data_IF_802400456247
#
_entry.id   IF_802400456247
#
_cell.length_a   1.000
_cell.length_b   1.000
_cell.length_c   1.000
_cell.angle_alpha   90.00
_cell.angle_beta   90.00
_cell.angle_gamma   90.00
#
_symmetry.space_group_name_H-M   'P 1'
#
loop_
_entity.id
_entity.type
_entity.pdbx_description
1 polymer ?
#
# COMPACT_ATOMS: atom_id res chain seq x y z
N UNK A 1 7.97 -11.60 -16.70
CA UNK A 1 6.83 -12.53 -16.33
C UNK A 1 5.96 -11.54 -16.21
N UNK A 2 5.02 -11.79 -17.07
CA UNK A 2 3.48 -10.63 -17.33
C UNK A 2 2.64 -11.60 -16.41
N UNK A 3 1.98 -10.91 -15.61
CA UNK A 3 0.71 -10.89 -15.05
C UNK A 3 -0.43 -10.17 -15.82
N UNK A 4 -1.09 -10.77 -16.64
CA UNK A 4 -2.57 -10.34 -17.40
C UNK A 4 -3.49 -10.05 -16.36
N UNK A 5 -4.72 -9.44 -16.72
CA UNK A 5 -5.35 -9.05 -15.94
C UNK A 5 -6.49 -9.85 -15.25
N UNK A 6 -7.20 -9.80 -13.75
CA UNK A 6 -8.10 -10.84 -13.14
C UNK A 6 -7.84 -11.87 -12.37
N UNK A 7 -7.84 -11.17 -10.80
CA UNK A 7 -8.20 -12.32 -10.12
C UNK A 7 -7.35 -13.27 -9.27
N UNK A 8 -5.61 -12.46 -8.71
CA UNK A 8 -5.53 -12.77 -7.35
C UNK A 8 -4.28 -12.25 -7.34
N UNK A 9 -4.13 -10.86 -7.29
CA UNK A 9 -3.30 -10.21 -5.75
C UNK A 9 -3.19 -10.55 -4.51
N UNK A 10 -2.72 -11.76 -4.59
CA UNK A 10 -2.44 -12.20 -3.27
C UNK A 10 -1.14 -11.81 -2.91
N UNK A 11 -0.43 -11.94 -1.66
CA UNK A 11 1.00 -11.58 -1.57
C UNK A 11 0.71 -13.44 -1.01
N UNK A 12 2.17 -13.90 -0.75
CA UNK A 12 2.37 -15.14 -0.77
C UNK A 12 2.51 -15.74 0.40
N UNK A 13 1.69 -16.33 1.39
CA UNK A 13 1.76 -16.69 3.01
C UNK A 13 3.33 -16.25 3.53
N UNK A 14 4.08 -16.64 3.04
CA UNK A 14 5.39 -16.33 3.89
C UNK A 14 5.56 -14.92 4.26
N UNK A 15 4.38 -13.50 3.45
CA UNK A 15 4.03 -12.28 3.69
C UNK A 15 3.56 -12.31 5.05
N UNK A 16 2.84 -12.73 5.53
CA UNK A 16 1.96 -13.13 6.45
C UNK A 16 3.17 -13.34 7.55
N UNK A 17 3.61 -13.83 7.56
CA UNK A 17 4.87 -13.46 8.56
C UNK A 17 6.00 -12.59 8.69
N UNK A 18 5.57 -11.91 8.24
CA UNK A 18 6.55 -10.92 8.58
C UNK A 18 6.19 -9.89 9.51
N UNK A 19 7.08 -9.36 10.15
CA UNK A 19 7.03 -8.39 11.35
C UNK A 19 7.15 -7.03 10.86
N UNK A 20 5.90 -5.95 11.61
CA UNK A 20 6.67 -4.63 11.06
C UNK A 20 7.10 -4.36 11.74
N UNK A 21 8.68 -3.49 11.82
CA UNK A 21 9.36 -3.36 12.85
C UNK A 21 8.71 -1.64 13.91
N UNK A 22 7.82 -0.84 13.04
CA UNK A 22 7.08 0.18 13.80
C UNK A 22 5.72 -0.30 14.53
N UNK A 23 5.58 -1.80 14.75
CA UNK A 23 3.85 -2.36 15.37
C UNK A 23 3.61 -1.15 16.90
N UNK A 24 4.70 -1.28 17.05
CA UNK A 24 4.35 -0.35 18.53
C UNK A 24 4.87 0.95 18.58
N UNK A 25 5.28 1.82 17.23
CA UNK A 25 5.50 3.17 17.15
C UNK A 25 4.16 3.55 16.46
N UNK A 26 3.34 4.13 17.18
CA UNK A 26 2.33 4.89 16.85
C UNK A 26 2.52 6.44 15.89
N UNK A 27 3.79 6.93 15.89
CA UNK A 27 3.67 7.41 14.94
C UNK A 27 4.41 7.79 13.61
N UNK A 28 5.26 6.60 13.54
CA UNK A 28 5.76 6.16 12.27
C UNK A 28 5.25 6.84 11.15
N UNK A 29 3.88 7.21 10.91
CA UNK A 29 3.16 7.07 9.64
C UNK A 29 3.48 8.54 9.63
N UNK A 30 3.65 9.41 10.52
CA UNK A 30 4.14 10.81 10.22
C UNK A 30 5.13 10.97 9.32
N UNK A 31 6.04 10.04 9.63
CA UNK A 31 7.84 10.30 9.02
C UNK A 31 7.41 10.13 7.23
N UNK A 32 6.18 9.46 6.78
CA UNK A 32 6.36 8.89 5.34
C UNK A 32 4.91 9.45 4.67
N UNK A 33 4.22 10.62 5.15
CA UNK A 33 2.93 11.34 4.98
C UNK A 33 3.20 12.31 3.49
N UNK A 34 4.44 13.07 4.05
CA UNK A 34 4.76 12.98 2.32
C UNK A 34 5.51 12.67 1.23
N UNK A 35 5.97 11.25 1.88
CA UNK A 35 5.81 10.43 0.60
C UNK A 35 4.81 9.72 -0.06
N UNK A 36 3.94 9.69 0.77
CA UNK A 36 2.08 9.09 0.62
C UNK A 36 1.68 10.12 -0.63
N UNK A 37 1.75 11.28 0.15
CA UNK A 37 1.35 12.37 -0.79
C UNK A 37 1.76 12.99 -2.46
N UNK A 38 3.14 12.69 -2.57
CA UNK A 38 4.31 12.45 -3.47
C UNK A 38 3.92 11.61 -4.48
N UNK A 39 3.43 10.05 -3.76
CA UNK A 39 3.79 8.83 -4.76
C UNK A 39 2.63 8.03 -5.01
N UNK A 40 1.54 8.48 -3.98
CA UNK A 40 0.71 7.37 -3.54
C UNK A 40 -0.66 8.02 -3.86
N UNK A 41 -0.90 9.44 -3.50
CA UNK A 41 -2.25 10.12 -3.51
C UNK A 41 -2.73 10.63 -5.06
N UNK A 42 -2.13 10.34 -5.72
CA UNK A 42 -2.39 10.80 -7.14
C UNK A 42 -3.53 9.47 -7.72
N UNK A 43 -2.62 8.53 -7.24
CA UNK A 43 -3.58 7.37 -7.49
C UNK A 43 -4.61 6.69 -6.74
N UNK A 44 -4.40 6.74 -5.51
CA UNK A 44 -5.16 6.23 -3.79
C UNK A 44 -6.48 7.44 -3.64
N UNK A 45 -6.10 8.74 -3.75
CA UNK A 45 -6.81 9.82 -3.13
C UNK A 45 -6.22 10.02 -1.83
N UNK A 46 -6.33 11.62 -1.33
CA UNK A 46 -5.92 11.93 -0.37
C UNK A 46 -6.22 11.20 1.05
N UNK A 47 -7.45 10.66 0.82
CA UNK A 47 -8.01 9.84 1.99
C UNK A 47 -7.64 8.54 1.47
N UNK A 48 -7.09 7.96 0.88
CA UNK A 48 -7.10 6.70 0.16
C UNK A 48 -8.07 5.83 -0.40
N UNK A 49 -9.19 6.84 -0.41
CA UNK A 49 -10.24 5.66 -1.23
C UNK A 49 -10.41 5.17 -2.60
N UNK A 50 -9.10 5.15 -3.15
CA UNK A 50 -8.62 4.63 -4.65
C UNK A 50 -9.37 6.04 -5.74
N UNK A 51 -9.83 6.70 -5.27
CA UNK A 51 -10.30 7.90 -6.02
C UNK A 51 -9.14 9.11 -6.45
N UNK A 52 -7.85 9.06 -6.89
CA UNK A 52 -7.37 9.64 -6.76
C UNK A 52 -7.48 9.80 -8.77
N UNK A 53 -7.01 11.31 -8.69
CA UNK A 53 -7.30 11.55 -10.37
C UNK A 53 -6.94 11.11 -11.20
N UNK A 54 -5.22 10.44 -11.37
CA UNK A 54 -4.90 9.34 -12.42
C UNK A 54 -5.50 7.52 -11.74
N UNK A 55 -6.10 7.27 -10.62
CA UNK A 55 -6.59 6.19 -10.37
C UNK A 55 -7.45 6.16 -11.02
N UNK A 56 -8.57 6.99 -11.34
CA UNK A 56 -10.40 7.24 -12.30
C UNK A 56 -9.81 6.47 -13.41
N UNK A 57 -8.80 6.40 -14.20
CA UNK A 57 -8.56 6.15 -15.71
C UNK A 57 -7.76 4.90 -15.91
N UNK A 58 -7.39 4.11 -14.17
CA UNK A 58 -6.99 3.10 -14.29
C UNK A 58 -8.18 2.12 -14.25
N UNK A 59 -7.22 0.82 -15.21
CA UNK A 59 -8.36 -0.63 -15.16
C UNK A 59 -6.91 -1.95 -14.49
N UNK A 60 -7.11 -2.43 -13.13
CA UNK A 60 -8.09 -1.92 -12.31
C UNK A 60 -7.91 -0.99 -11.83
N UNK A 61 -8.97 -0.32 -10.78
CA UNK A 61 -9.02 0.89 -10.77
C UNK A 61 -8.23 0.55 -9.08
N UNK A 62 -7.07 1.62 -8.27
CA UNK A 62 -6.38 1.37 -7.20
C UNK A 62 -7.61 0.92 -6.10
N UNK A 63 -7.87 -0.12 -5.45
CA UNK A 63 -8.08 0.07 -4.03
C UNK A 63 -8.40 1.06 -3.73
N UNK A 64 -9.24 0.95 -2.56
CA UNK A 64 -9.92 1.80 -1.66
C UNK A 64 -8.97 1.10 -0.20
N UNK A 65 -7.69 2.05 0.16
CA UNK A 65 -7.00 1.57 1.36
C UNK A 65 -7.98 1.37 2.54
N UNK A 66 -8.90 2.08 3.15
CA UNK A 66 -10.14 2.30 4.04
C UNK A 66 -10.78 1.29 3.79
N UNK A 67 -10.85 0.18 3.01
CA UNK A 67 -11.75 -0.80 2.67
C UNK A 67 -11.39 -1.87 3.95
N UNK A 68 -12.78 -2.48 4.56
CA UNK A 68 -11.93 -3.98 5.46
C UNK A 68 -11.39 -4.91 4.27
N UNK A 69 -11.32 -5.10 3.50
CA UNK A 69 -10.67 -6.24 2.93
C UNK A 69 -9.18 -5.70 2.64
N UNK A 70 -8.64 -4.66 2.56
CA UNK A 70 -7.69 -3.90 2.74
C UNK A 70 -7.00 -3.87 3.87
N UNK A 71 -8.24 -3.62 4.98
CA UNK A 71 -7.53 -3.27 6.72
C UNK A 71 -7.50 -4.65 7.46
N UNK A 72 -7.66 -5.85 6.83
CA UNK A 72 -7.68 -6.86 7.37
C UNK A 72 -6.42 -7.88 6.83
N UNK A 73 -6.09 -7.62 5.97
CA UNK A 73 -4.36 -7.99 5.40
C UNK A 73 -3.84 -7.67 6.61
N UNK A 74 -3.08 -8.77 6.16
CA UNK A 74 -1.34 -8.87 7.32
C UNK A 74 -0.09 -7.36 7.04
N UNK A 75 0.32 -6.85 8.24
CA UNK A 75 0.95 -5.75 7.46
C UNK A 75 2.10 -6.28 6.42
N UNK A 76 2.49 -7.50 6.62
CA UNK A 76 3.36 -8.07 5.88
C UNK A 76 3.43 -8.21 4.41
N UNK A 77 1.46 -8.56 4.05
CA UNK A 77 0.96 -8.88 2.72
C UNK A 77 0.99 -7.45 2.26
N UNK A 78 0.82 -6.24 2.95
CA UNK A 78 0.71 -4.63 2.38
C UNK A 78 2.03 -4.68 2.18
N UNK A 79 2.79 -4.55 2.28
CA UNK A 79 4.87 -4.34 2.88
C UNK A 79 5.03 -4.89 1.50
N UNK A 80 4.93 -6.41 1.01
CA UNK A 80 4.83 -7.08 -0.24
C UNK A 80 4.05 -6.30 -1.34
N UNK A 81 3.16 -5.89 -1.08
CA UNK A 81 2.67 -5.35 -2.22
C UNK A 81 3.01 -4.25 -2.53
N UNK A 82 3.34 -3.29 -1.70
CA UNK A 82 4.72 -2.20 -1.98
C UNK A 82 5.65 -2.45 -2.53
N UNK A 83 5.91 -3.64 -2.44
CA UNK A 83 7.33 -3.83 -2.83
C UNK A 83 7.63 -4.10 -3.65
N UNK A 84 6.16 -5.19 -4.70
CA UNK A 84 6.42 -5.77 -5.96
C UNK A 84 5.58 -5.01 -6.80
N UNK A 85 4.65 -4.25 -6.33
CA UNK A 85 3.87 -3.31 -7.44
C UNK A 85 2.53 -4.39 -7.93
N UNK A 86 1.82 -4.10 -8.56
CA UNK A 86 0.74 -5.27 -9.33
C UNK A 86 -0.08 -4.44 -10.70
N UNK A 87 0.88 -4.43 -11.78
CA UNK A 87 0.67 -2.86 -13.18
C UNK A 87 -1.22 -3.02 -12.84
N UNK A 88 -1.70 -1.37 -12.98
CA UNK A 88 -0.39 -0.72 -13.04
C UNK A 88 -0.12 -0.08 -12.41
N UNK A 89 0.00 -0.54 -10.91
CA UNK A 89 0.67 0.16 -9.79
C UNK A 89 2.13 -0.25 -9.44
N UNK A 90 3.13 0.66 -9.69
CA UNK A 90 4.25 0.17 -9.74
C UNK A 90 5.12 -0.49 -8.96
N UNK A 91 5.87 -1.16 -8.41
CA UNK A 91 7.28 -1.89 -7.62
C UNK A 91 7.45 -0.23 -7.26
N UNK A 92 7.67 -0.09 -5.95
CA UNK A 92 8.38 0.65 -4.98
C UNK A 92 9.96 0.14 -4.30
N UNK A 93 10.15 -1.09 -4.74
CA UNK A 93 11.49 -1.97 -4.22
C UNK A 93 12.71 -0.80 -4.19
N UNK A 94 12.85 0.00 -5.60
CA UNK A 94 14.14 0.61 -5.78
C UNK A 94 14.09 1.81 -5.30
N UNK A 95 12.81 2.46 -5.19
CA UNK A 95 12.30 4.24 -5.18
C UNK A 95 12.22 4.52 -3.49
N UNK A 96 11.55 3.25 -2.90
CA UNK A 96 11.59 3.25 -1.21
C UNK A 96 12.74 2.74 -0.63
N UNK A 97 13.12 2.72 0.23
CA UNK A 97 14.34 2.12 1.67
C UNK A 97 13.15 1.30 2.30
N UNK A 98 13.82 0.45 2.49
CA UNK A 98 12.51 -1.03 3.24
C UNK A 98 11.93 -0.08 4.55
N UNK A 99 12.48 0.76 5.42
CA UNK A 99 11.97 1.55 6.50
C UNK A 99 10.86 1.99 6.17
N UNK A 100 11.01 3.07 4.77
CA UNK A 100 9.80 4.04 4.58
C UNK A 100 8.73 2.97 3.94
N UNK A 101 8.60 1.92 3.26
CA UNK A 101 7.82 1.12 2.91
C UNK A 101 6.90 0.09 4.13
N UNK A 102 7.85 -0.22 5.21
CA UNK A 102 7.30 -0.15 6.71
C UNK A 102 6.14 1.04 7.03
N UNK A 103 6.54 1.72 7.42
CA UNK A 103 5.99 3.14 7.59
C UNK A 103 5.06 3.62 7.01
N UNK A 104 5.29 3.23 5.18
CA UNK A 104 3.43 3.58 4.95
C UNK A 104 2.70 2.38 5.21
N UNK A 105 3.07 1.00 5.24
CA UNK A 105 2.18 0.47 5.94
C UNK A 105 1.16 1.02 6.88
N UNK A 106 1.95 1.81 8.28
CA UNK A 106 1.39 2.63 8.97
C UNK A 106 0.61 3.78 8.45
N UNK A 107 1.23 3.91 7.47
CA UNK A 107 0.46 4.94 7.15
C UNK A 107 -1.20 4.20 6.21
N UNK A 108 -1.06 3.45 5.49
CA UNK A 108 -2.52 2.84 5.05
C UNK A 108 -3.06 2.27 6.39
N UNK A 109 -2.60 2.02 7.89
CA UNK A 109 -3.37 1.59 9.24
C UNK A 109 -3.93 2.85 9.10
N UNK A 110 -3.35 4.15 9.33
CA UNK A 110 -3.92 5.40 9.62
C UNK A 110 -4.91 5.50 9.21
N UNK A 111 -5.16 5.80 7.83
CA UNK A 111 -6.03 6.13 6.75
C UNK A 111 -7.08 5.16 7.14
N UNK A 112 -7.35 3.82 7.13
CA UNK A 112 -8.74 2.85 8.03
C UNK A 112 -8.88 3.19 9.46
N UNK A 113 -8.15 3.83 10.24
CA UNK A 113 -8.75 4.00 11.81
C UNK A 113 -9.41 5.44 11.25
N UNK A 114 -9.56 5.82 10.48
CA UNK A 114 -10.18 7.57 10.57
C UNK A 114 -11.97 7.09 10.11
#
# INVERSE_FOLDING_TARGET
MSAGPGSNWNAPPEADQLKNPFENDKEAWKKVETTFQTLCMICHGEKGYGDGIAGMALTPRPANLTSEEVQKQSDGAIFWKLTNGNPPMASYKETLTEEQRWQLVKYIRYLGSK
#
